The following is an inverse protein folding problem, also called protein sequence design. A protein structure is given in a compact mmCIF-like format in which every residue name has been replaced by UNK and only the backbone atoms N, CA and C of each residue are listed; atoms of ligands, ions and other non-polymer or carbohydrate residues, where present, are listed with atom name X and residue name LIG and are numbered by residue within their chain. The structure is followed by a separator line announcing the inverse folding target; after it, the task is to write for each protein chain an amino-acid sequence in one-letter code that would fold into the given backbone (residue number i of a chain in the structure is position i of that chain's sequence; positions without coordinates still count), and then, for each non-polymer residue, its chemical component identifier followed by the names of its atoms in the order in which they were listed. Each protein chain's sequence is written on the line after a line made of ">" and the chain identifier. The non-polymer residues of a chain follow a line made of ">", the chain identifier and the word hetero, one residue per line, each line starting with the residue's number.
data_IF_444373079026
#
_entry.id   IF_444373079026
#
_cell.length_a   1.000
_cell.length_b   1.000
_cell.length_c   1.000
_cell.angle_alpha   90.00
_cell.angle_beta   90.00
_cell.angle_gamma   90.00
#
_symmetry.space_group_name_H-M   'P 1'
#
loop_
_entity.id
_entity.type
_entity.pdbx_description
1 polymer ?
#
# COMPACT_ATOMS: atom_id res chain seq x y z
N UNK A 1 0.48 31.42 5.17
CA UNK A 1 -0.67 31.62 5.72
C UNK A 1 -1.86 30.56 4.14
N UNK A 2 -2.18 29.68 4.06
CA UNK A 2 -2.97 29.25 3.65
C UNK A 2 -3.92 29.75 2.66
N UNK A 3 -4.65 30.15 1.73
CA UNK A 3 -5.52 30.64 0.96
C UNK A 3 -7.16 29.93 1.12
N UNK A 4 -8.20 30.49 1.92
CA UNK A 4 -9.48 30.19 2.04
C UNK A 4 -10.22 30.34 1.15
N UNK A 5 -10.41 28.98 0.48
CA UNK A 5 -11.13 29.69 -1.18
C UNK A 5 -12.75 29.45 -0.96
N UNK A 6 -13.93 30.70 -0.90
CA UNK A 6 -14.91 30.57 -0.77
C UNK A 6 -15.88 30.77 -1.87
N UNK A 7 -16.67 29.71 -2.18
CA UNK A 7 -17.72 29.53 -2.99
C UNK A 7 -19.73 29.99 -2.70
N UNK A 8 -20.02 31.12 -3.39
CA UNK A 8 -21.20 31.58 -2.80
C UNK A 8 -22.02 30.55 -3.51
N UNK A 9 -22.96 30.23 -2.93
CA UNK A 9 -24.61 30.26 -3.46
C UNK A 9 -25.70 31.21 -3.00
N UNK A 10 -26.42 31.07 -3.66
CA UNK A 10 -27.91 32.16 -3.69
C UNK A 10 -28.41 32.22 -2.18
N UNK A 11 -27.80 31.38 -1.20
CA UNK A 11 -28.61 31.99 0.16
C UNK A 11 -27.60 32.55 1.32
N UNK A 12 -26.37 32.72 0.47
CA UNK A 12 -25.49 32.74 1.47
C UNK A 12 -23.64 32.27 1.88
N UNK A 13 -23.21 32.99 2.51
CA UNK A 13 -21.38 32.25 2.11
C UNK A 13 -21.26 30.92 3.41
N UNK A 14 -21.69 30.06 3.05
CA UNK A 14 -21.23 28.88 3.65
C UNK A 14 -19.55 28.44 3.62
N UNK A 15 -18.54 28.40 5.25
CA UNK A 15 -17.73 28.21 4.88
C UNK A 15 -17.63 26.38 4.54
N UNK A 16 -17.20 26.08 3.59
CA UNK A 16 -16.85 24.59 3.68
C UNK A 16 -15.90 24.45 4.28
N UNK A 17 -15.88 23.51 5.16
CA UNK A 17 -14.76 22.96 5.90
C UNK A 17 -14.24 21.85 4.60
N UNK A 18 -12.74 21.51 4.87
CA UNK A 18 -12.01 21.07 3.89
C UNK A 18 -12.54 19.73 3.32
N UNK A 19 -13.73 19.44 2.38
CA UNK A 19 -14.01 17.97 2.24
C UNK A 19 -13.12 17.27 1.46
N UNK A 20 -11.60 16.85 2.01
CA UNK A 20 -10.74 15.85 1.60
C UNK A 20 -11.28 14.76 0.43
N UNK A 21 -11.95 15.48 -0.78
CA UNK A 21 -12.75 14.94 -1.90
C UNK A 21 -11.78 13.79 -2.88
N UNK A 22 -10.52 14.02 -3.26
CA UNK A 22 -10.02 13.43 -4.24
C UNK A 22 -9.34 12.22 -4.15
N UNK A 23 -9.58 11.67 -3.43
CA UNK A 23 -9.14 10.17 -2.77
C UNK A 23 -9.80 9.56 -1.63
N UNK A 24 -10.54 8.38 -2.04
CA UNK A 24 -10.84 7.56 -0.57
C UNK A 24 -9.86 6.39 -1.03
N UNK A 25 -9.83 5.62 0.40
CA UNK A 25 -8.85 4.39 0.83
C UNK A 25 -9.96 3.44 1.68
N UNK A 26 -9.28 2.49 0.99
CA UNK A 26 -9.84 1.13 1.46
C UNK A 26 -9.34 0.04 1.82
N UNK A 27 -9.61 -0.48 3.29
CA UNK A 27 -8.97 -1.38 3.68
C UNK A 27 -9.13 -2.94 3.11
N UNK A 28 -8.58 -3.68 2.77
CA UNK A 28 -9.19 -4.69 2.52
C UNK A 28 -9.64 -5.89 3.59
N UNK A 29 -11.03 -6.53 3.40
CA UNK A 29 -11.27 -7.33 4.52
C UNK A 29 -10.57 -8.77 4.15
N UNK A 30 -9.36 -8.95 5.41
CA UNK A 30 -8.37 -10.14 5.26
C UNK A 30 -9.03 -11.27 5.36
N UNK A 31 -10.53 -11.08 6.06
CA UNK A 31 -11.32 -12.11 6.30
C UNK A 31 -11.93 -12.83 5.12
N UNK A 32 -12.24 -12.00 4.07
CA UNK A 32 -12.87 -12.51 2.88
C UNK A 32 -12.45 -13.07 2.17
N UNK A 33 -11.13 -14.19 2.21
CA UNK A 33 -10.24 -14.23 1.06
C UNK A 33 -11.55 -14.99 -0.08
N UNK A 34 -10.84 -14.51 -1.36
CA UNK A 34 -11.53 -14.74 -2.61
C UNK A 34 -11.99 -16.38 -2.57
N UNK A 35 -13.31 -16.60 -3.08
CA UNK A 35 -13.31 -17.61 -3.09
C UNK A 35 -13.78 -18.25 -4.68
N UNK A 36 -12.86 -18.86 -5.65
CA UNK A 36 -11.85 -19.59 -6.39
C UNK A 36 -11.96 -18.28 -7.65
N UNK A 37 -11.59 -18.50 -8.96
CA UNK A 37 -11.26 -17.57 -10.01
C UNK A 37 -10.05 -17.32 -9.80
N UNK A 38 -9.40 -16.21 -10.76
CA UNK A 38 -8.03 -15.25 -10.54
C UNK A 38 -8.32 -14.50 -9.21
N UNK A 39 -7.46 -14.46 -8.45
CA UNK A 39 -8.08 -13.73 -7.13
C UNK A 39 -8.26 -12.17 -7.00
N UNK A 40 -7.83 -11.26 -7.90
CA UNK A 40 -8.12 -10.02 -8.30
C UNK A 40 -9.36 -9.82 -8.71
N UNK A 41 -9.63 -10.83 -9.87
CA UNK A 41 -10.82 -10.67 -9.65
C UNK A 41 -12.30 -11.10 -9.38
N UNK A 42 -11.81 -11.80 -8.68
CA UNK A 42 -13.20 -12.18 -7.48
C UNK A 42 -12.67 -11.74 -6.01
N UNK A 43 -11.92 -10.58 -5.93
CA UNK A 43 -12.36 -10.06 -4.86
C UNK A 43 -13.11 -9.04 -4.72
N UNK A 44 -13.90 -8.95 -3.87
CA UNK A 44 -15.57 -7.70 -3.39
C UNK A 44 -15.29 -6.85 -3.12
N UNK A 45 -14.62 -5.81 -3.69
CA UNK A 45 -14.56 -4.68 -3.23
C UNK A 45 -15.36 -3.75 -2.41
N UNK A 46 -16.93 -4.12 -2.43
CA UNK A 46 -17.97 -3.89 -1.62
C UNK A 46 -17.79 -3.83 0.02
N UNK A 47 -16.97 -5.53 0.16
CA UNK A 47 -16.75 -5.58 1.76
C UNK A 47 -15.64 -4.97 1.76
N UNK A 48 -15.35 -4.02 1.36
CA UNK A 48 -13.58 -3.16 1.86
C UNK A 48 -14.26 -2.26 2.79
N UNK A 49 -13.55 -2.34 3.56
CA UNK A 49 -13.61 -0.95 4.41
C UNK A 49 -12.86 0.69 4.48
N UNK A 50 -13.76 1.14 3.89
CA UNK A 50 -13.54 2.94 4.11
C UNK A 50 -13.00 3.45 4.98
N UNK A 51 -11.33 3.96 4.92
CA UNK A 51 -10.98 4.32 5.89
C UNK A 51 -10.12 5.83 5.60
N UNK A 52 -10.33 6.26 6.42
CA UNK A 52 -9.56 7.57 6.44
C UNK A 52 -7.96 8.30 6.84
N UNK A 53 -7.15 8.70 6.65
CA UNK A 53 -6.43 9.60 7.00
C UNK A 53 -6.38 10.31 7.95
N UNK A 54 -6.13 10.37 9.00
CA UNK A 54 -6.04 10.45 10.14
C UNK A 54 -5.12 12.40 10.27
N UNK A 55 -5.38 13.88 10.77
CA UNK A 55 -5.71 14.62 10.36
C UNK A 55 -3.96 14.71 11.12
N UNK A 56 -3.91 14.10 11.81
CA UNK A 56 -2.21 14.46 12.44
C UNK A 56 -1.40 13.79 11.45
N UNK A 57 -1.48 12.65 10.72
CA UNK A 57 -0.63 12.34 9.20
C UNK A 57 -0.34 13.77 8.75
N UNK A 58 0.76 13.63 7.79
CA UNK A 58 1.64 14.40 6.90
C UNK A 58 0.65 14.28 5.76
N UNK A 59 0.20 13.53 5.26
CA UNK A 59 -0.27 13.02 3.85
C UNK A 59 -1.95 13.59 4.05
N UNK A 60 -2.13 13.91 4.98
CA UNK A 60 -3.65 14.56 5.49
C UNK A 60 -3.80 15.22 4.42
N UNK A 61 -3.06 16.50 4.04
CA UNK A 61 -3.58 17.30 3.01
C UNK A 61 -3.12 17.13 1.78
N UNK A 62 -2.40 15.90 1.70
CA UNK A 62 -1.90 15.74 0.22
C UNK A 62 -3.25 15.64 -0.50
N UNK A 63 -3.36 15.99 -2.06
CA UNK A 63 -3.94 15.74 -3.21
C UNK A 63 -3.94 14.79 -3.90
N UNK A 64 -2.46 14.03 -4.09
CA UNK A 64 -2.03 13.64 -5.09
C UNK A 64 -0.83 12.45 -4.39
N UNK A 65 -0.54 11.46 -4.29
CA UNK A 65 0.28 10.36 -4.22
C UNK A 65 0.89 9.57 -5.08
N UNK A 66 2.45 10.18 -5.00
CA UNK A 66 3.53 9.73 -5.48
C UNK A 66 4.08 8.39 -5.96
N UNK A 67 4.20 7.68 -6.79
CA UNK A 67 4.65 6.38 -7.48
C UNK A 67 3.44 5.48 -7.21
N UNK A 68 2.46 5.35 -6.17
CA UNK A 68 1.71 3.93 -6.50
C UNK A 68 0.97 4.38 -5.51
N UNK A 69 -0.98 3.42 -5.81
CA UNK A 69 -2.35 4.06 -5.45
C UNK A 69 -2.28 3.27 -4.29
N UNK A 70 -1.09 2.59 -3.42
CA UNK A 70 -1.45 2.21 -2.15
C UNK A 70 -0.62 3.05 -1.24
N UNK A 71 -1.14 2.72 -0.24
CA UNK A 71 -0.88 3.25 1.19
C UNK A 71 -0.25 1.92 2.40
N UNK A 72 1.25 2.49 2.95
CA UNK A 72 1.23 1.74 4.34
C UNK A 72 0.58 2.72 5.68
N UNK A 73 0.38 1.86 6.54
CA UNK A 73 0.53 2.65 8.00
C UNK A 73 0.61 1.70 8.80
N UNK A 74 1.07 2.48 10.05
CA UNK A 74 1.47 2.02 11.40
C UNK A 74 0.71 1.58 12.45
N UNK A 75 -0.18 2.75 12.51
CA UNK A 75 -1.21 2.50 13.60
C UNK A 75 -3.08 2.76 12.96
N UNK A 76 -3.86 2.09 13.26
CA UNK A 76 -5.49 2.59 13.15
C UNK A 76 -5.57 3.19 14.36
N UNK A 77 -6.79 3.85 14.61
CA UNK A 77 -7.75 4.08 15.53
C UNK A 77 -9.04 4.21 14.81
N UNK A 78 -10.10 3.69 16.18
CA UNK A 78 -11.20 3.56 16.00
C UNK A 78 -12.29 5.45 16.35
N UNK A 79 -12.79 5.97 15.75
CA UNK A 79 -13.72 7.30 16.43
C UNK A 79 -15.07 6.63 16.28
N UNK A 80 -15.75 6.10 17.39
CA UNK A 80 -17.10 6.01 17.70
C UNK A 80 -17.44 7.36 17.38
N UNK A 81 -18.53 8.00 17.29
CA UNK A 81 -19.30 9.26 17.41
C UNK A 81 -20.45 8.59 17.69
N UNK A 82 -21.33 8.98 18.35
CA UNK A 82 -22.55 9.08 18.98
C UNK A 82 -24.07 9.40 18.29
N UNK A 83 -23.35 9.98 16.92
CA UNK A 83 -24.38 10.55 15.78
C UNK A 83 -24.14 9.28 14.45
N UNK A 84 -23.14 8.29 14.26
CA UNK A 84 -22.84 7.97 13.77
C UNK A 84 -23.16 6.00 13.62
N UNK A 85 -23.91 5.39 13.05
CA UNK A 85 -23.87 4.46 13.00
C UNK A 85 -22.88 3.25 13.19
N UNK A 86 -21.93 3.50 12.24
CA UNK A 86 -20.85 2.69 12.24
C UNK A 86 -19.40 3.48 12.76
N UNK A 87 -18.25 3.14 13.32
CA UNK A 87 -17.78 4.08 13.75
C UNK A 87 -16.09 3.93 12.40
N UNK A 88 -15.53 5.19 12.64
CA UNK A 88 -14.99 5.64 11.22
C UNK A 88 -13.62 5.27 12.00
N UNK A 89 -13.12 4.65 10.69
CA UNK A 89 -11.33 3.96 11.18
C UNK A 89 -10.16 5.29 10.35
N UNK A 90 -9.40 5.70 11.03
CA UNK A 90 -8.73 6.81 11.24
C UNK A 90 -6.92 5.84 10.99
N UNK A 91 -6.27 6.05 10.17
CA UNK A 91 -4.85 6.07 9.57
C UNK A 91 -3.90 6.63 10.04
N UNK A 92 -3.39 6.64 11.14
CA UNK A 92 -1.88 7.17 11.40
C UNK A 92 -0.51 6.54 11.01
N UNK A 93 0.36 7.95 10.32
CA UNK A 93 1.20 7.24 10.42
C UNK A 93 1.77 7.04 9.08
N UNK A 94 0.62 7.41 8.13
CA UNK A 94 0.62 7.18 6.67
C UNK A 94 2.07 7.18 5.44
N UNK A 95 2.54 6.48 5.07
CA UNK A 95 3.31 6.12 4.01
C UNK A 95 2.92 5.64 2.72
N UNK A 96 3.53 6.45 1.75
CA UNK A 96 3.26 5.95 0.32
C UNK A 96 4.50 4.70 -0.11
N UNK A 97 4.72 3.69 -0.33
CA UNK A 97 5.87 2.79 -0.68
C UNK A 97 5.97 2.84 -2.33
N UNK A 98 7.26 2.85 -2.31
CA UNK A 98 7.95 2.13 -4.14
C UNK A 98 6.67 1.72 -4.34
N UNK A 99 6.76 1.03 -5.38
CA UNK A 99 6.05 -0.56 -5.85
C UNK A 99 7.09 -1.98 -5.83
N UNK A 100 8.37 -1.43 -5.88
CA UNK A 100 9.10 -2.60 -5.92
C UNK A 100 9.31 -2.55 -4.24
N UNK A 101 9.09 -1.65 -3.29
CA UNK A 101 9.52 -1.98 -1.97
C UNK A 101 7.77 -2.78 -1.52
N UNK A 102 6.92 -2.37 -1.93
CA UNK A 102 6.06 -3.36 -2.21
C UNK A 102 5.98 -4.32 -2.34
N UNK A 103 6.80 -5.12 -3.59
CA UNK A 103 7.04 -6.29 -4.30
C UNK A 103 7.95 -6.86 -3.37
N UNK A 104 9.10 -6.57 -2.88
CA UNK A 104 9.71 -6.83 -1.92
C UNK A 104 9.34 -7.32 -1.15
N UNK A 105 8.83 -6.73 0.13
CA UNK A 105 8.52 -6.59 1.28
C UNK A 105 6.92 -6.89 1.68
N UNK A 106 5.95 -6.33 0.86
CA UNK A 106 4.67 -6.65 1.28
C UNK A 106 4.26 -8.35 1.35
N UNK A 107 3.12 -8.14 1.41
CA UNK A 107 2.29 -9.65 1.70
C UNK A 107 2.74 -10.64 1.02
N UNK A 108 3.56 -12.20 1.53
CA UNK A 108 3.64 -13.38 0.40
C UNK A 108 2.58 -14.21 0.58
N UNK A 109 2.00 -14.76 -0.81
CA UNK A 109 2.89 -14.57 -1.74
C UNK A 109 2.86 -13.81 -3.41
N UNK A 110 3.53 -13.49 -4.34
CA UNK A 110 3.45 -12.98 -5.10
C UNK A 110 2.30 -13.78 -6.40
N UNK A 111 1.43 -13.16 -6.97
CA UNK A 111 0.70 -14.64 -7.56
C UNK A 111 0.15 -13.50 -8.67
N UNK A 112 0.49 -14.46 -9.64
CA UNK A 112 1.17 -14.03 -11.68
C UNK A 112 -0.44 -14.36 -12.25
N UNK A 113 -1.39 -13.51 -12.86
CA UNK A 113 -1.98 -13.44 -13.99
C UNK A 113 -1.47 -13.09 -15.24
N UNK A 114 -0.87 -14.30 -15.85
CA UNK A 114 -0.32 -14.48 -16.96
C UNK A 114 -1.10 -14.00 -18.57
N UNK A 115 -2.40 -14.18 -18.23
CA UNK A 115 -3.14 -13.43 -19.70
C UNK A 115 -3.34 -11.89 -19.50
N UNK A 116 -3.87 -11.86 -17.77
CA UNK A 116 -3.90 -10.37 -17.48
C UNK A 116 -2.84 -9.58 -17.48
N UNK A 117 -1.55 -9.82 -17.51
CA UNK A 117 -0.68 -9.36 -16.63
C UNK A 117 -0.84 -8.57 -15.56
N UNK A 118 -1.43 -9.28 -14.61
CA UNK A 118 -1.49 -8.60 -13.69
C UNK A 118 -0.77 -9.36 -12.00
N UNK A 119 -0.25 -8.82 -11.12
CA UNK A 119 0.66 -9.22 -10.03
C UNK A 119 -0.51 -8.63 -8.88
N UNK A 120 -0.67 -9.69 -8.21
CA UNK A 120 -1.37 -9.42 -6.83
C UNK A 120 0.18 -9.89 -5.55
N UNK A 121 -0.63 -9.20 -5.02
CA UNK A 121 0.51 -8.98 -3.50
C UNK A 121 -0.45 -9.50 -2.65
N UNK A 122 -0.12 -10.71 -2.28
CA UNK A 122 -0.80 -11.37 -0.79
C UNK A 122 -1.74 -12.17 -2.09
N UNK A 123 -2.74 -12.91 -0.42
CA UNK A 123 -3.16 -14.12 -1.02
C UNK A 123 -4.74 -13.36 -1.27
N UNK A 124 -5.09 -12.03 -0.68
CA UNK A 124 -6.36 -11.60 -0.90
C UNK A 124 -6.94 -10.95 -2.20
N UNK A 125 -6.14 -10.67 -3.08
CA UNK A 125 -6.41 -10.14 -3.94
C UNK A 125 -6.33 -8.66 -4.43
N UNK A 126 -6.52 -8.10 -3.20
CA UNK A 126 -7.25 -6.69 -3.00
C UNK A 126 -5.76 -5.70 -3.48
N UNK A 127 -4.47 -6.26 -3.40
CA UNK A 127 -3.21 -5.06 -3.90
C UNK A 127 -2.98 -5.85 -5.27
N UNK A 128 -3.74 -5.53 -6.05
CA UNK A 128 -3.01 -6.02 -7.59
C UNK A 128 -2.66 -4.81 -8.67
N UNK A 129 -1.33 -5.17 -9.23
CA UNK A 129 -1.21 -3.91 -9.87
C UNK A 129 -1.03 -4.75 -11.34
N UNK A 130 -0.92 -3.89 -12.43
CA UNK A 130 -0.55 -4.48 -14.00
C UNK A 130 1.27 -3.99 -13.65
N UNK A 131 1.55 -5.54 -14.37
CA UNK A 131 2.94 -5.54 -14.23
C UNK A 131 3.55 -6.79 -15.33
N UNK A 132 4.31 -6.77 -15.96
CA UNK A 132 4.89 -7.92 -16.61
C UNK A 132 5.34 -9.10 -15.55
N UNK A 133 4.66 -10.54 -16.31
CA UNK A 133 4.71 -11.81 -15.22
C UNK A 133 6.16 -11.90 -14.79
N UNK A 134 7.36 -11.58 -15.62
CA UNK A 134 8.73 -11.71 -15.83
C UNK A 134 9.71 -10.63 -14.00
N UNK A 135 8.39 -10.24 -13.73
CA UNK A 135 8.72 -8.86 -12.62
C UNK A 135 8.56 -9.52 -11.67
N UNK A 136 7.62 -10.34 -11.14
CA UNK A 136 7.19 -11.08 -10.34
C UNK A 136 7.92 -12.25 -10.01
N UNK A 137 8.45 -12.92 -10.87
CA UNK A 137 9.69 -14.00 -10.89
C UNK A 137 10.96 -13.68 -10.43
N UNK A 138 11.33 -12.57 -11.41
CA UNK A 138 12.46 -11.77 -10.52
C UNK A 138 12.21 -11.60 -8.73
N UNK A 139 11.19 -10.88 -8.66
CA UNK A 139 11.10 -10.51 -7.39
C UNK A 139 11.16 -11.26 -6.50
N UNK A 140 10.46 -12.37 -6.96
CA UNK A 140 10.43 -13.46 -5.98
C UNK A 140 11.71 -14.26 -5.99
N UNK A 141 12.74 -14.44 -6.53
CA UNK A 141 13.85 -14.89 -6.72
C UNK A 141 15.11 -14.30 -5.76
N UNK A 142 14.82 -13.15 -5.79
CA UNK A 142 15.77 -12.00 -5.29
C UNK A 142 15.12 -11.99 -3.63
N UNK A 143 13.57 -12.09 -3.97
CA UNK A 143 13.26 -12.21 -1.97
C UNK A 143 14.01 -13.50 -1.44
N UNK A 144 14.08 -14.80 -1.99
CA UNK A 144 14.56 -15.94 -1.85
C UNK A 144 16.14 -15.16 -1.72
N UNK A 145 17.14 -15.49 -2.38
CA UNK A 145 18.35 -14.89 -2.41
C UNK A 145 18.48 -13.80 -0.89
N UNK A 146 17.35 -13.29 -1.05
CA UNK A 146 17.31 -12.15 0.23
C UNK A 146 17.62 -13.03 1.76
N UNK A 147 16.41 -13.29 1.98
CA UNK A 147 15.79 -14.26 3.06
C UNK A 147 17.17 -15.19 2.92
N UNK A 148 17.79 -16.21 2.46
CA UNK A 148 18.61 -17.22 2.63
C UNK A 148 19.81 -16.15 3.00
N UNK A 149 20.27 -15.16 2.04
CA UNK A 149 21.13 -14.44 3.08
C UNK A 149 21.24 -13.90 4.35
N UNK A 150 19.98 -13.52 4.77
CA UNK A 150 19.31 -12.91 6.46
C UNK A 150 19.35 -14.26 7.20
N UNK A 151 19.16 -15.47 6.55
CA UNK A 151 19.03 -16.62 7.65
C UNK A 151 20.59 -17.25 8.00
N UNK A 152 21.72 -16.92 6.54
CA UNK A 152 22.94 -17.18 7.07
C UNK A 152 24.03 -15.81 7.99
N UNK A 153 23.07 -15.17 7.94
CA UNK A 153 23.75 -13.94 9.10
C UNK A 153 22.61 -13.95 10.40
N UNK A 154 21.94 -14.52 10.73
CA UNK A 154 21.34 -14.81 11.74
C UNK A 154 21.92 -15.59 12.30
N UNK A 155 22.38 -16.96 11.56
CA UNK A 155 22.90 -17.85 12.44
C UNK A 155 25.03 -18.06 12.26
N UNK A 156 25.27 -17.03 11.82
CA UNK A 156 26.62 -16.72 11.81
C UNK A 156 26.60 -15.20 11.33
N UNK A 157 26.50 -14.28 12.39
CA UNK A 157 26.70 -12.69 12.34
C UNK A 157 28.00 -12.16 11.59
N UNK A 158 29.47 -12.92 11.90
CA UNK A 158 30.72 -12.41 11.63
C UNK A 158 30.86 -13.40 10.06
N UNK A 159 30.51 -14.40 9.89
CA UNK A 159 30.99 -14.64 8.70
C UNK A 159 30.84 -13.76 7.22
N UNK A 160 29.05 -13.15 7.35
CA UNK A 160 28.84 -12.49 6.21
C UNK A 160 28.67 -10.99 6.26
N UNK A 161 29.55 -10.22 5.29
CA UNK A 161 29.32 -8.74 5.02
C UNK A 161 28.31 -8.65 4.21
N UNK A 162 26.76 -8.02 4.72
CA UNK A 162 25.51 -7.73 3.60
C UNK A 162 25.60 -6.48 2.98
N UNK A 163 26.76 -5.72 3.54
CA UNK A 163 26.66 -4.14 2.20
C UNK A 163 27.65 -4.56 1.08
N UNK A 164 28.77 -5.52 1.18
CA UNK A 164 29.24 -5.59 -0.10
C UNK A 164 28.53 -6.45 -0.83
N UNK A 165 27.17 -7.45 -0.60
CA UNK A 165 26.88 -8.29 -1.12
C UNK A 165 25.72 -8.04 -2.20
N UNK A 166 26.29 -8.77 -3.17
CA UNK A 166 25.56 -8.74 -4.56
C UNK A 166 23.79 -8.43 -4.71
N UNK A 167 23.44 -9.59 -3.83
CA UNK A 167 21.88 -9.32 -4.00
C UNK A 167 21.73 -7.86 -2.99
N UNK A 168 22.28 -7.78 -1.79
CA UNK A 168 21.74 -6.42 -1.13
C UNK A 168 21.67 -4.98 -2.13
N UNK A 169 22.90 -4.97 -2.91
CA UNK A 169 23.29 -4.30 -3.33
C UNK A 169 22.32 -3.76 -4.90
N UNK A 170 21.73 -4.79 -5.27
CA UNK A 170 20.75 -4.90 -6.37
C UNK A 170 19.35 -4.92 -5.80
N UNK A 171 19.70 -5.18 -5.09
CA UNK A 171 18.11 -4.77 -3.93
C UNK A 171 17.82 -3.50 -3.59
N UNK A 172 18.70 -2.73 -3.37
CA UNK A 172 19.29 -1.54 -2.78
C UNK A 172 18.80 -0.12 -4.01
N UNK A 173 19.26 -0.46 -4.92
CA UNK A 173 19.30 -0.28 -6.06
C UNK A 173 17.96 -0.01 -7.14
N UNK A 174 17.46 -1.46 -6.97
CA UNK A 174 15.86 -1.80 -7.06
C UNK A 174 14.98 -0.21 -6.42
N UNK A 175 15.28 -0.40 -5.48
CA UNK A 175 14.23 0.64 -4.23
C UNK A 175 14.99 1.55 -4.26
N UNK A 176 15.94 2.46 -4.70
CA UNK A 176 16.26 3.72 -5.11
C UNK A 176 15.90 4.54 -6.24
N UNK A 177 15.98 3.70 -7.71
CA UNK A 177 15.52 4.07 -8.60
C UNK A 177 13.56 3.23 -8.81
N UNK A 178 13.07 2.73 -8.05
CA UNK A 178 12.16 2.06 -8.09
C UNK A 178 11.58 1.32 -9.42
N UNK A 179 12.62 0.77 -10.43
CA UNK A 179 13.21 0.06 -11.39
C UNK A 179 12.96 0.82 -12.54
N UNK A 180 13.62 2.16 -12.49
CA UNK A 180 13.66 2.88 -13.55
C UNK A 180 15.05 2.48 -13.65
#
# INVERSE_FOLDING_TARGET
>A
MPQQKFTEVIGGTVSRDHEAREVSFYAPDLMSLPRGGPLWQSHDYRMDRRVFIHPQSTLFSATKYQATPFIVYFAQSSSQNQNQASPRTYLRDVTVPGLYALLMFGPAPLIVDHENKVLCIGASGALAVRAWPRIAVLVNQLRILLDELLRRKLEAPESVSLADHPVVQTVLRLLETDGQ
#
